data_IF_040319606342
#
_entry.id   IF_040319606342
#
_cell.length_a   1.000
_cell.length_b   1.000
_cell.length_c   1.000
_cell.angle_alpha   90.00
_cell.angle_beta   90.00
_cell.angle_gamma   90.00
#
_symmetry.space_group_name_H-M   'P 1'
#
loop_
_entity.id
_entity.type
_entity.pdbx_description
1 polymer ?
#
# COMPACT_ATOMS: atom_id res chain seq x y z
N UNK A 1 -16.00 -3.04 -16.91
CA UNK A 1 -15.10 -2.64 -17.59
C UNK A 1 -15.28 -0.70 -18.27
N UNK A 2 -15.29 -0.20 -17.51
CA UNK A 2 -15.00 1.44 -18.05
C UNK A 2 -13.63 1.61 -18.94
N UNK A 3 -14.26 2.31 -20.00
CA UNK A 3 -13.49 2.72 -21.24
C UNK A 3 -12.55 3.75 -20.64
N UNK A 4 -11.02 4.14 -20.69
CA UNK A 4 -9.88 4.61 -20.16
C UNK A 4 -10.49 5.93 -20.07
N UNK A 5 -11.62 6.94 -20.36
CA UNK A 5 -11.31 8.26 -20.90
C UNK A 5 -12.24 8.99 -19.71
N UNK A 6 -13.36 8.64 -19.00
CA UNK A 6 -14.07 9.27 -18.28
C UNK A 6 -14.36 9.08 -16.93
N UNK A 7 -13.57 8.24 -15.95
CA UNK A 7 -13.06 7.90 -14.77
C UNK A 7 -11.87 8.59 -14.61
N UNK A 8 -11.17 9.31 -14.94
CA UNK A 8 -9.81 10.32 -14.47
C UNK A 8 -9.98 10.88 -13.56
N UNK A 9 -10.85 12.43 -13.13
CA UNK A 9 -11.26 12.96 -12.78
C UNK A 9 -11.28 12.59 -11.13
N UNK A 10 -12.52 11.75 -11.01
CA UNK A 10 -12.86 10.92 -9.90
C UNK A 10 -11.42 10.10 -9.48
N UNK A 11 -11.40 9.69 -10.19
CA UNK A 11 -10.03 8.77 -9.57
C UNK A 11 -8.93 9.73 -9.16
N UNK A 12 -8.45 10.71 -9.73
CA UNK A 12 -7.53 11.64 -9.22
C UNK A 12 -8.16 12.31 -8.07
N UNK A 13 -9.34 12.53 -8.05
CA UNK A 13 -9.73 13.28 -6.48
C UNK A 13 -9.69 12.75 -5.81
N UNK A 14 -10.17 11.51 -5.71
CA UNK A 14 -10.32 10.40 -4.61
C UNK A 14 -8.81 9.99 -4.40
N UNK A 15 -7.95 9.87 -5.08
CA UNK A 15 -6.58 9.70 -4.81
C UNK A 15 -5.26 10.73 -3.93
N UNK A 16 -5.84 11.93 -4.59
CA UNK A 16 -5.38 13.27 -3.87
C UNK A 16 -5.96 13.24 -2.35
N UNK A 17 -7.17 12.60 -2.22
CA UNK A 17 -8.12 13.01 -0.86
C UNK A 17 -7.46 11.80 0.09
N UNK A 18 -7.36 10.72 -0.88
CA UNK A 18 -7.08 9.67 0.62
C UNK A 18 -5.41 10.06 1.14
N UNK A 19 -4.08 10.77 0.18
CA UNK A 19 -3.33 10.85 0.17
C UNK A 19 -3.20 11.49 1.25
N UNK A 20 -3.67 12.86 1.27
CA UNK A 20 -3.54 14.03 1.98
C UNK A 20 -4.15 13.84 3.61
N UNK A 21 -5.50 13.00 3.34
CA UNK A 21 -5.71 12.33 4.72
C UNK A 21 -4.89 11.53 5.50
N UNK A 22 -3.95 10.62 4.67
CA UNK A 22 -3.21 9.62 5.24
C UNK A 22 -1.85 10.82 5.85
N UNK A 23 -1.44 11.29 4.67
CA UNK A 23 -0.97 12.74 5.05
C UNK A 23 -0.93 13.04 6.87
N UNK A 24 -1.94 13.73 7.07
CA UNK A 24 -2.46 13.89 8.57
C UNK A 24 -2.49 13.23 9.52
N UNK A 25 -2.53 11.53 9.08
CA UNK A 25 -2.46 10.58 10.17
C UNK A 25 -1.38 10.37 11.01
N UNK A 26 -0.36 10.52 9.52
CA UNK A 26 1.05 10.09 10.01
C UNK A 26 1.60 11.18 11.08
N UNK A 27 1.40 12.61 10.48
CA UNK A 27 1.46 13.77 11.01
C UNK A 27 1.02 13.56 12.94
N UNK A 28 -0.23 13.30 13.20
CA UNK A 28 -0.69 12.96 14.58
C UNK A 28 -0.07 11.86 14.89
N UNK A 29 0.31 10.66 14.33
CA UNK A 29 0.78 9.21 15.02
C UNK A 29 -0.40 8.88 15.00
N UNK A 30 -0.91 8.38 14.30
CA UNK A 30 -2.32 7.42 14.20
C UNK A 30 -2.06 6.45 12.57
N UNK A 31 -2.67 5.57 12.93
CA UNK A 31 -2.30 4.21 11.92
C UNK A 31 -3.13 4.62 10.72
N UNK A 32 -2.70 4.08 9.75
CA UNK A 32 -3.56 3.91 8.38
C UNK A 32 -4.18 3.11 8.45
N UNK A 33 -5.55 2.97 8.08
CA UNK A 33 -6.48 1.78 8.13
C UNK A 33 -6.03 1.00 6.87
N UNK A 34 -5.81 -0.70 7.03
CA UNK A 34 -5.72 -1.50 6.30
C UNK A 34 -7.16 -1.62 5.16
N UNK A 35 -6.74 -1.41 3.59
CA UNK A 35 -7.72 -1.96 2.93
C UNK A 35 -8.86 -3.38 3.03
N UNK A 36 -9.39 -3.15 3.04
CA UNK A 36 -10.77 -4.34 3.05
C UNK A 36 -11.40 -4.53 1.65
N UNK A 37 -11.76 -5.31 1.40
CA UNK A 37 -12.74 -5.93 0.38
C UNK A 37 -14.32 -5.25 -0.36
N UNK A 38 -14.62 -5.31 -1.47
CA UNK A 38 -15.77 -4.93 -1.47
C UNK A 38 -16.93 -4.87 -0.90
N UNK A 39 -16.59 -6.65 -0.81
CA UNK A 39 -17.55 -7.36 -0.26
C UNK A 39 -17.56 -7.30 1.58
N UNK A 40 -17.04 -6.84 1.79
CA UNK A 40 -16.69 -6.53 3.52
C UNK A 40 -17.49 -5.08 3.69
N UNK A 41 -17.33 -4.61 3.00
CA UNK A 41 -17.80 -3.17 2.77
C UNK A 41 -19.69 -3.25 2.83
N UNK A 42 -20.06 -3.62 1.73
CA UNK A 42 -21.68 -3.87 0.64
C UNK A 42 -21.79 -4.53 2.36
N UNK A 43 -21.41 -5.77 2.84
CA UNK A 43 -21.84 -6.34 3.89
C UNK A 43 -22.26 -5.73 5.06
N UNK A 44 -21.54 -4.47 5.52
CA UNK A 44 -21.36 -3.89 6.79
C UNK A 44 -22.51 -2.85 6.39
N UNK A 45 -22.63 -2.37 5.34
CA UNK A 45 -23.65 -1.14 5.04
C UNK A 45 -24.42 -1.11 3.65
N UNK A 46 -25.27 -2.19 3.07
CA UNK A 46 -25.36 -2.06 2.14
C UNK A 46 -26.06 -1.26 1.01
N UNK A 47 -26.87 -0.42 2.43
CA UNK A 47 -27.68 0.38 1.99
C UNK A 47 -27.24 2.01 1.35
N UNK A 48 -26.15 2.27 1.79
CA UNK A 48 -25.34 3.27 1.94
C UNK A 48 -24.29 2.88 0.27
N UNK A 49 -24.35 1.90 -0.12
CA UNK A 49 -23.33 1.42 -1.04
C UNK A 49 -24.47 1.09 -2.73
N UNK A 50 -25.87 1.17 -2.32
CA UNK A 50 -27.05 0.84 -3.64
C UNK A 50 -27.05 1.97 -4.28
N UNK A 51 -26.90 1.40 -5.61
CA UNK A 51 -26.80 2.47 -6.94
C UNK A 51 -25.43 3.72 -6.87
N UNK A 52 -24.65 3.16 -6.17
CA UNK A 52 -23.02 3.31 -6.85
C UNK A 52 -22.27 3.12 -7.64
N UNK A 53 -20.78 2.96 -8.08
CA UNK A 53 -19.69 2.48 -8.90
C UNK A 53 -19.03 2.21 -7.51
N UNK A 54 -18.37 1.28 -7.82
CA UNK A 54 -16.56 0.89 -7.48
C UNK A 54 -15.74 1.38 -7.93
N UNK A 55 -14.58 1.32 -7.41
CA UNK A 55 -13.27 1.95 -7.90
C UNK A 55 -12.35 1.60 -7.19
N UNK A 56 -11.25 1.14 -7.79
CA UNK A 56 -9.92 0.44 -6.92
C UNK A 56 -9.15 2.28 -7.12
N UNK A 57 -8.25 2.41 -6.01
CA UNK A 57 -7.56 3.75 -6.01
C UNK A 57 -6.15 3.16 -5.37
N UNK A 58 -5.22 2.75 -6.25
CA UNK A 58 -3.76 2.34 -6.06
C UNK A 58 -2.65 3.47 -5.39
N UNK A 59 -2.76 3.68 -3.74
CA UNK A 59 -2.07 4.14 -3.34
C UNK A 59 -0.84 3.43 -2.80
N UNK A 60 0.43 4.54 -3.05
CA UNK A 60 1.79 3.67 -2.57
C UNK A 60 1.92 4.32 -1.02
N UNK A 61 2.01 2.93 -0.28
CA UNK A 61 2.11 3.13 0.82
C UNK A 61 3.31 3.56 1.54
N UNK A 62 4.35 2.91 0.43
CA UNK A 62 6.11 3.60 1.05
C UNK A 62 5.98 5.37 1.44
N UNK A 63 4.96 5.91 0.52
CA UNK A 63 5.54 7.30 0.78
C UNK A 63 5.25 8.05 2.47
N UNK A 64 4.22 6.88 3.29
CA UNK A 64 3.76 6.90 4.35
C UNK A 64 4.45 6.51 5.86
N UNK A 65 5.81 5.74 5.04
CA UNK A 65 6.58 4.91 5.93
C UNK A 65 7.62 6.41 7.02
N UNK A 66 7.39 7.60 6.54
CA UNK A 66 8.32 8.50 7.14
C UNK A 66 9.58 8.60 6.92
N UNK A 67 10.49 8.98 7.74
CA UNK A 67 11.67 8.93 7.16
C UNK A 67 12.54 7.86 7.75
N UNK A 68 13.33 7.44 6.29
CA UNK A 68 13.94 6.41 6.32
C UNK A 68 15.39 5.98 7.37
N UNK A 69 15.17 5.21 8.09
CA UNK A 69 15.94 5.09 9.22
C UNK A 69 17.09 3.66 8.82
N UNK A 70 18.54 4.47 9.08
CA UNK A 70 19.35 3.18 8.72
C UNK A 70 20.00 1.89 9.90
N UNK A 71 19.75 1.10 9.83
CA UNK A 71 19.60 -0.46 10.59
C UNK A 71 20.68 -0.87 10.47
N UNK A 72 21.36 -1.39 11.16
CA UNK A 72 22.60 -2.64 10.61
C UNK A 72 21.86 -3.96 11.08
N UNK A 73 21.67 -5.12 10.76
CA UNK A 73 20.92 -6.21 10.42
C UNK A 73 22.47 -7.69 10.46
N UNK A 74 21.75 -8.88 10.93
CA UNK A 74 22.69 -9.77 10.22
C UNK A 74 21.39 -10.64 9.84
N UNK A 75 22.12 -11.38 8.53
CA UNK A 75 21.01 -11.97 8.02
C UNK A 75 22.17 -13.18 7.55
N UNK A 76 21.32 -14.40 7.50
CA UNK A 76 22.06 -15.92 6.93
C UNK A 76 22.79 -15.73 5.70
N UNK A 77 23.94 -16.46 5.12
CA UNK A 77 24.14 -15.82 4.23
C UNK A 77 23.35 -16.24 2.98
N UNK A 78 23.04 -17.60 2.81
CA UNK A 78 21.67 -18.30 2.23
C UNK A 78 20.71 -17.63 1.65
N UNK A 79 20.40 -16.54 2.81
CA UNK A 79 19.32 -16.42 2.93
C UNK A 79 19.70 -14.71 1.79
N UNK A 80 20.54 -14.09 2.27
CA UNK A 80 21.17 -12.67 1.78
C UNK A 80 21.40 -12.97 0.45
N UNK A 81 21.69 -13.84 -0.03
CA UNK A 81 22.03 -14.65 -1.49
C UNK A 81 20.11 -14.81 -2.17
N UNK A 82 19.96 -15.36 -1.77
CA UNK A 82 18.25 -15.15 -2.21
C UNK A 82 17.78 -14.01 -2.68
N UNK A 83 17.89 -12.97 -1.79
CA UNK A 83 17.47 -11.51 -1.98
C UNK A 83 18.19 -11.04 -3.20
N UNK A 84 19.49 -11.06 -2.83
CA UNK A 84 19.98 -10.53 -4.35
C UNK A 84 19.51 -11.13 -5.32
N UNK A 85 19.63 -12.28 -5.59
CA UNK A 85 18.90 -12.98 -6.97
C UNK A 85 17.27 -12.29 -7.04
N UNK A 86 16.40 -12.02 -6.25
CA UNK A 86 15.10 -11.61 -6.68
C UNK A 86 15.31 -10.16 -6.45
N UNK A 87 15.77 -9.54 -5.71
CA UNK A 87 16.34 -8.03 -6.48
C UNK A 87 16.65 -7.72 -7.55
N UNK A 88 17.92 -8.50 -8.13
CA UNK A 88 18.48 -8.47 -9.49
C UNK A 88 16.98 -9.28 -10.93
N UNK A 89 16.14 -9.91 -9.89
CA UNK A 89 15.42 -10.71 -11.44
C UNK A 89 13.99 -9.76 -10.99
N UNK A 90 13.72 -9.00 -10.18
CA UNK A 90 12.91 -7.86 -9.79
C UNK A 90 13.30 -6.64 -9.86
N UNK A 91 13.25 -5.86 -10.97
CA UNK A 91 13.50 -4.70 -11.20
C UNK A 91 12.92 -3.45 -10.48
N UNK A 92 11.87 -3.66 -9.98
CA UNK A 92 10.57 -2.85 -9.59
C UNK A 92 11.31 -2.46 -8.13
N UNK A 93 11.70 -3.53 -6.94
CA UNK A 93 12.24 -3.01 -5.78
C UNK A 93 13.27 -2.24 -5.47
N UNK A 94 13.89 -2.34 -7.14
CA UNK A 94 15.48 -0.83 -6.84
C UNK A 94 16.34 -1.87 -5.86
N UNK A 95 16.34 -2.13 -4.42
CA UNK A 95 17.24 -2.14 -3.63
C UNK A 95 16.80 -3.39 -2.72
N UNK A 96 18.30 -4.04 -1.86
CA UNK A 96 17.76 -4.90 -0.89
C UNK A 96 16.47 -4.14 0.31
N UNK A 97 17.22 -3.03 0.67
CA UNK A 97 15.94 -2.18 2.06
C UNK A 97 14.69 -1.85 1.60
N UNK A 98 14.38 -1.64 -0.26
CA UNK A 98 13.16 -1.55 -0.57
C UNK A 98 12.64 -3.42 -0.43
N UNK A 99 12.98 -4.22 -0.33
CA UNK A 99 12.87 -5.40 -0.84
C UNK A 99 12.26 -5.86 0.92
N UNK A 100 13.09 -5.67 1.31
CA UNK A 100 13.03 -5.90 3.26
C UNK A 100 11.52 -5.09 3.60
N UNK A 101 11.68 -4.03 3.14
CA UNK A 101 10.59 -3.02 3.49
C UNK A 101 8.98 -3.70 3.40
N UNK A 102 9.41 -3.88 1.42
CA UNK A 102 8.19 -4.64 1.05
C UNK A 102 7.93 -5.46 2.25
N UNK A 103 8.43 -6.30 2.47
CA UNK A 103 8.78 -8.32 2.67
C UNK A 103 7.82 -7.34 4.21
N UNK A 104 8.66 -6.74 4.95
CA UNK A 104 7.64 -6.57 6.41
C UNK A 104 6.54 -5.86 6.56
N UNK A 105 6.41 -4.99 5.47
CA UNK A 105 4.92 -4.16 5.30
C UNK A 105 4.00 -5.89 5.02
N UNK A 106 4.18 -6.68 4.12
CA UNK A 106 3.42 -7.97 3.94
C UNK A 106 3.35 -8.59 4.69
N UNK A 107 4.16 -8.77 6.09
CA UNK A 107 4.47 -9.75 7.16
C UNK A 107 3.73 -9.09 8.13
N UNK A 108 3.49 -7.66 7.99
CA UNK A 108 2.90 -6.77 9.66
C UNK A 108 1.14 -6.99 9.14
N UNK A 109 0.96 -6.61 7.84
CA UNK A 109 -0.65 -6.88 7.66
C UNK A 109 -1.33 -7.95 7.84
N UNK A 110 -0.55 -9.23 7.44
CA UNK A 110 -1.18 -10.73 7.97
C UNK A 110 -1.31 -11.00 9.20
N UNK A 111 -0.85 -10.14 10.61
CA UNK A 111 -1.41 -9.92 11.52
C UNK A 111 -2.27 -9.37 12.52
N UNK A 112 -2.96 -8.38 11.11
CA UNK A 112 -4.56 -7.62 11.38
C UNK A 112 -5.15 -8.62 10.46
#
# INVERSE_FOLDING_TARGET
MCQHQFCQGPYADARSAICAHFEVLCDKGFDIPSPRSIEQHVAAEPDDYSNGRWLYVDVNMDQFDGRAERINVTLPHRLLDRIDATVKQHPDYGSRSAFLAAAARNELQKSL
#
